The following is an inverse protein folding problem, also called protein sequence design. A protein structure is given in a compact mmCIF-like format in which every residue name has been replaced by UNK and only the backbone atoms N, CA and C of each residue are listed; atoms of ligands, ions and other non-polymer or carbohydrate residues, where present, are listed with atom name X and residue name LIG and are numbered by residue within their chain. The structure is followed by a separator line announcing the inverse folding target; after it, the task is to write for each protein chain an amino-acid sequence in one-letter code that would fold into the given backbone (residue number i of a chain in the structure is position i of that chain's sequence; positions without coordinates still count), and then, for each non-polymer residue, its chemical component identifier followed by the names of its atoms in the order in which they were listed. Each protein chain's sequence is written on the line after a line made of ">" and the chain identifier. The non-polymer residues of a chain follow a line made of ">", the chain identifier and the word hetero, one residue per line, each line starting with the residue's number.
data_IF_790403139409
#
_entry.id   IF_790403139409
#
_cell.length_a   1.000
_cell.length_b   1.000
_cell.length_c   1.000
_cell.angle_alpha   90.00
_cell.angle_beta   90.00
_cell.angle_gamma   90.00
#
_symmetry.space_group_name_H-M   'P 1'
#
loop_
_entity.id
_entity.type
_entity.pdbx_description
1 polymer ?
#
# COMPACT_ATOMS: atom_id res chain seq x y z
N UNK A 1 -61.55 6.70 -22.47
CA UNK A 1 -60.33 7.63 -22.64
C UNK A 1 -59.27 6.09 -22.47
N UNK A 2 -58.80 5.35 -23.67
CA UNK A 2 -58.14 4.27 -23.13
C UNK A 2 -56.49 4.83 -22.87
N UNK A 3 -55.92 4.56 -21.37
CA UNK A 3 -54.92 5.33 -20.89
C UNK A 3 -54.08 3.71 -21.19
N UNK A 4 -53.35 3.57 -22.87
CA UNK A 4 -52.77 2.46 -22.94
C UNK A 4 -51.29 2.61 -22.13
N UNK A 5 -51.26 1.60 -21.26
CA UNK A 5 -50.19 1.77 -20.21
C UNK A 5 -49.29 0.61 -20.93
N UNK A 6 -48.24 1.61 -21.66
CA UNK A 6 -47.26 0.26 -22.24
C UNK A 6 -46.36 -0.43 -21.12
N UNK A 7 -46.60 -0.75 -19.55
CA UNK A 7 -45.86 -1.26 -18.89
C UNK A 7 -46.96 -2.40 -18.88
N UNK A 8 -48.04 -1.91 -18.88
CA UNK A 8 -49.62 -2.80 -19.08
C UNK A 8 -49.35 -3.96 -20.52
N UNK A 9 -49.46 -3.52 -21.38
CA UNK A 9 -49.08 -4.34 -22.19
C UNK A 9 -47.63 -5.10 -22.17
N UNK A 10 -46.91 -5.01 -21.47
CA UNK A 10 -45.62 -6.09 -21.66
C UNK A 10 -45.20 -6.57 -20.46
N UNK A 11 -46.78 -6.24 -19.36
CA UNK A 11 -46.61 -7.21 -18.08
C UNK A 11 -45.44 -8.95 -18.33
N UNK A 12 -45.58 -9.34 -19.35
CA UNK A 12 -45.43 -10.89 -20.03
C UNK A 12 -43.73 -10.83 -20.68
N UNK A 13 -43.50 -9.59 -20.42
CA UNK A 13 -42.25 -9.44 -20.94
C UNK A 13 -40.91 -8.27 -20.67
N UNK A 14 -40.29 -9.83 -19.59
CA UNK A 14 -39.47 -9.12 -18.45
C UNK A 14 -38.25 -8.01 -19.10
N UNK A 15 -37.55 -8.53 -20.36
CA UNK A 15 -36.65 -7.87 -20.92
C UNK A 15 -37.56 -6.70 -21.61
N UNK A 16 -38.37 -6.36 -21.74
CA UNK A 16 -38.82 -4.88 -22.28
C UNK A 16 -39.24 -4.36 -21.38
N UNK A 17 -40.22 -4.76 -19.89
CA UNK A 17 -39.41 -3.88 -19.20
C UNK A 17 -38.23 -3.74 -18.24
N UNK A 18 -37.31 -4.43 -17.85
CA UNK A 18 -35.90 -3.87 -18.10
C UNK A 18 -35.20 -2.33 -19.05
N UNK A 19 -35.47 -2.95 -20.56
CA UNK A 19 -35.57 -1.78 -21.61
C UNK A 19 -35.89 -0.29 -21.14
N UNK A 20 -36.98 -0.19 -20.78
CA UNK A 20 -37.94 0.80 -20.44
C UNK A 20 -37.52 1.91 -19.01
N UNK A 21 -37.24 0.52 -18.39
CA UNK A 21 -36.49 1.19 -17.19
C UNK A 21 -35.00 2.19 -17.35
N UNK A 22 -34.41 0.84 -18.11
CA UNK A 22 -32.97 1.76 -18.18
C UNK A 22 -33.05 2.61 -19.19
N UNK A 23 -34.10 2.80 -20.18
CA UNK A 23 -34.25 3.92 -21.03
C UNK A 23 -34.68 5.35 -20.41
N UNK A 24 -35.58 5.02 -20.04
CA UNK A 24 -36.52 6.39 -19.48
C UNK A 24 -36.82 5.93 -17.76
N UNK A 25 -36.13 5.88 -17.01
CA UNK A 25 -36.23 5.18 -15.53
C UNK A 25 -37.32 6.10 -14.62
N UNK A 26 -37.80 7.65 -15.31
CA UNK A 26 -38.51 8.15 -14.62
C UNK A 26 -40.40 8.70 -14.71
N UNK A 27 -39.74 8.40 -16.31
CA UNK A 27 -41.08 8.22 -17.01
C UNK A 27 -41.66 6.62 -16.52
N UNK A 28 -40.90 5.50 -16.33
CA UNK A 28 -41.38 4.22 -15.86
C UNK A 28 -41.88 3.93 -14.53
N UNK A 29 -41.35 5.02 -13.65
CA UNK A 29 -42.00 4.80 -12.52
C UNK A 29 -43.25 5.54 -12.48
N UNK A 30 -43.28 6.57 -13.04
CA UNK A 30 -44.47 7.45 -12.99
C UNK A 30 -45.58 6.56 -13.93
N UNK A 31 -45.39 5.40 -14.82
CA UNK A 31 -45.90 5.02 -15.57
C UNK A 31 -47.15 4.03 -14.47
N UNK A 32 -45.24 3.39 -13.77
CA UNK A 32 -45.89 2.31 -13.35
C UNK A 32 -46.73 1.88 -12.20
N UNK A 33 -46.86 3.42 -11.37
CA UNK A 33 -48.20 3.49 -10.58
C UNK A 33 -49.68 3.32 -11.21
N UNK A 34 -49.38 3.23 -12.18
CA UNK A 34 -51.17 3.41 -12.72
C UNK A 34 -51.26 1.79 -13.18
N UNK A 35 -50.11 1.12 -13.26
CA UNK A 35 -50.18 -0.62 -14.01
C UNK A 35 -50.16 -1.27 -12.81
N UNK A 36 -50.07 -0.63 -11.49
CA UNK A 36 -50.16 -1.69 -10.52
C UNK A 36 -51.68 -1.57 -9.97
N UNK A 37 -51.88 -0.52 -9.77
CA UNK A 37 -53.36 -0.33 -9.41
C UNK A 37 -54.28 -1.03 -10.20
N UNK A 38 -54.09 -1.26 -11.80
CA UNK A 38 -55.17 -1.93 -12.25
C UNK A 38 -54.40 -3.68 -12.16
N UNK A 39 -53.55 -3.96 -11.99
CA UNK A 39 -53.40 -5.69 -12.07
C UNK A 39 -52.23 -6.02 -10.32
N UNK A 40 -52.97 -5.84 -9.30
CA UNK A 40 -52.53 -5.81 -7.96
C UNK A 40 -52.12 -7.37 -7.98
N UNK A 41 -52.46 -8.35 -8.74
CA UNK A 41 -52.57 -10.05 -9.08
C UNK A 41 -51.08 -10.46 -10.08
N UNK A 42 -50.68 -9.13 -10.33
CA UNK A 42 -49.32 -9.61 -11.61
C UNK A 42 -48.06 -9.80 -10.25
N UNK A 43 -47.47 -11.20 -10.58
CA UNK A 43 -46.13 -11.49 -10.03
C UNK A 43 -45.00 -10.80 -10.20
N UNK A 44 -45.09 -10.24 -11.80
CA UNK A 44 -44.13 -9.32 -12.23
C UNK A 44 -44.17 -8.27 -11.95
N UNK A 45 -45.17 -7.78 -11.85
CA UNK A 45 -45.36 -6.28 -11.27
C UNK A 45 -45.01 -5.94 -9.57
N UNK A 46 -45.72 -7.34 -8.83
CA UNK A 46 -45.49 -7.01 -7.22
C UNK A 46 -43.50 -7.36 -6.99
N UNK A 47 -43.13 -8.32 -7.89
CA UNK A 47 -41.43 -7.83 -7.89
C UNK A 47 -40.90 -6.49 -8.17
N UNK A 48 -41.47 -5.74 -9.38
CA UNK A 48 -40.92 -4.41 -9.54
C UNK A 48 -41.42 -3.55 -8.59
N UNK A 49 -42.98 -3.78 -8.20
CA UNK A 49 -43.22 -2.80 -6.87
C UNK A 49 -42.05 -2.67 -5.59
N UNK A 50 -41.48 -4.35 -5.40
CA UNK A 50 -40.69 -4.36 -4.31
C UNK A 50 -38.99 -3.98 -4.72
N UNK A 51 -38.78 -4.10 -6.31
CA UNK A 51 -37.57 -3.60 -6.95
C UNK A 51 -37.71 -1.86 -6.86
N UNK A 52 -38.59 -1.12 -6.73
CA UNK A 52 -38.65 0.48 -7.19
C UNK A 52 -39.01 1.02 -5.46
N UNK A 53 -39.15 0.06 -4.65
CA UNK A 53 -39.93 0.75 -3.23
C UNK A 53 -39.56 0.33 -2.15
N UNK A 54 -38.42 -1.12 -2.59
CA UNK A 54 -37.68 -1.33 -1.04
C UNK A 54 -36.94 -0.43 -0.68
N UNK A 55 -36.92 -0.44 0.33
CA UNK A 55 -36.06 0.16 1.49
C UNK A 55 -35.55 -0.79 1.94
N UNK A 56 -34.32 -0.95 1.68
CA UNK A 56 -33.95 -2.02 2.59
C UNK A 56 -33.45 -1.65 4.35
N UNK A 57 -34.88 -2.31 5.12
CA UNK A 57 -34.99 -1.56 6.09
C UNK A 57 -33.27 -1.51 7.19
N UNK A 58 -33.32 -0.11 7.14
CA UNK A 58 -31.52 0.28 7.51
C UNK A 58 -31.37 -0.62 8.88
N UNK A 59 -30.13 -1.76 8.56
CA UNK A 59 -30.07 -2.89 9.86
C UNK A 59 -29.34 -1.88 10.79
N UNK A 60 -30.06 -1.67 11.36
CA UNK A 60 -29.74 -0.64 13.04
C UNK A 60 -28.62 -0.72 13.57
N UNK A 61 -28.40 -2.41 13.61
CA UNK A 61 -27.27 -2.94 14.15
C UNK A 61 -25.89 -2.79 13.36
N UNK A 62 -25.91 -3.09 11.93
CA UNK A 62 -25.03 -2.60 10.81
C UNK A 62 -24.74 -0.76 10.49
N UNK A 63 -25.73 -0.08 10.98
CA UNK A 63 -25.30 1.45 10.81
C UNK A 63 -24.81 1.53 12.29
N UNK A 64 -25.33 1.20 13.31
CA UNK A 64 -24.31 1.24 14.85
C UNK A 64 -22.91 0.48 14.96
N UNK A 65 -22.63 -0.23 14.32
CA UNK A 65 -21.05 -0.98 13.85
C UNK A 65 -20.59 -0.20 13.25
N UNK A 66 -21.36 0.31 12.23
CA UNK A 66 -20.44 1.17 11.35
C UNK A 66 -19.65 2.73 12.02
N UNK A 67 -20.73 2.97 12.83
CA UNK A 67 -20.79 4.29 13.48
C UNK A 67 -19.63 4.17 14.61
N UNK A 68 -19.41 3.09 15.25
CA UNK A 68 -18.52 2.39 16.21
C UNK A 68 -17.32 2.40 15.57
N UNK A 69 -16.94 1.64 14.31
CA UNK A 69 -15.72 1.20 13.95
C UNK A 69 -15.44 2.79 13.16
N UNK A 70 -16.11 4.27 12.91
CA UNK A 70 -15.79 5.14 12.50
C UNK A 70 -15.42 6.09 13.87
N UNK A 71 -15.80 5.93 15.17
CA UNK A 71 -15.62 6.33 16.33
C UNK A 71 -14.51 5.93 16.54
N UNK A 72 -14.11 4.73 16.85
CA UNK A 72 -13.41 4.24 16.59
C UNK A 72 -11.87 4.77 16.41
N UNK A 73 -11.71 4.46 15.16
CA UNK A 73 -10.55 5.03 13.90
C UNK A 73 -10.34 6.66 13.94
N UNK A 74 -11.74 7.61 14.27
CA UNK A 74 -11.08 9.10 14.82
C UNK A 74 -10.34 9.25 16.12
N UNK A 75 -10.54 8.64 17.17
CA UNK A 75 -10.05 8.24 18.22
C UNK A 75 -8.45 8.00 18.13
N UNK A 76 -8.37 6.80 17.41
CA UNK A 76 -6.70 6.71 16.97
C UNK A 76 -5.74 7.57 16.12
N UNK A 77 -6.90 8.08 15.31
CA UNK A 77 -6.12 9.08 14.02
C UNK A 77 -6.19 10.48 14.69
N UNK A 78 -6.74 10.41 16.20
CA UNK A 78 -6.45 12.13 17.36
C UNK A 78 -5.17 11.30 17.54
N UNK A 79 -5.40 10.26 18.48
CA UNK A 79 -4.09 10.18 19.29
C UNK A 79 -2.76 9.68 18.08
N UNK A 80 -2.82 9.05 17.52
CA UNK A 80 -1.52 8.92 16.52
C UNK A 80 -1.07 10.88 15.86
N UNK A 81 -2.19 11.33 15.63
CA UNK A 81 -1.64 13.03 15.90
C UNK A 81 -0.90 13.47 16.99
N UNK A 82 -1.93 13.31 18.15
CA UNK A 82 -0.87 13.84 19.52
C UNK A 82 0.38 13.14 19.90
N UNK A 83 0.23 11.97 20.08
CA UNK A 83 1.76 10.94 19.85
C UNK A 83 2.68 11.65 18.75
N UNK A 84 2.08 12.36 17.82
CA UNK A 84 3.38 12.49 16.71
C UNK A 84 3.74 13.98 17.11
N UNK A 85 3.00 14.77 17.42
CA UNK A 85 3.30 16.16 17.77
C UNK A 85 3.90 15.73 18.96
N UNK A 86 3.67 15.04 20.05
CA UNK A 86 4.50 15.13 21.30
C UNK A 86 6.07 14.57 21.34
N UNK A 87 6.26 13.25 19.68
CA UNK A 87 7.03 13.00 19.44
C UNK A 87 8.22 13.79 18.84
N UNK A 88 7.65 14.56 18.08
CA UNK A 88 8.68 15.45 17.33
C UNK A 88 8.80 17.00 18.66
N UNK A 89 7.92 17.13 19.67
CA UNK A 89 8.70 18.23 20.46
C UNK A 89 10.11 18.23 21.20
N UNK A 90 9.73 16.32 21.31
CA UNK A 90 11.23 15.79 22.06
C UNK A 90 12.41 15.84 21.03
N UNK A 91 11.86 15.43 19.65
CA UNK A 91 12.61 15.59 18.92
C UNK A 91 13.59 17.20 18.08
N UNK A 92 12.42 17.80 18.36
CA UNK A 92 13.19 19.21 18.19
C UNK A 92 14.31 19.77 19.20
N UNK A 93 14.02 19.18 20.76
CA UNK A 93 14.93 19.16 21.24
C UNK A 93 16.54 18.42 21.64
N UNK A 94 16.37 17.73 20.73
CA UNK A 94 17.69 16.87 20.34
C UNK A 94 17.56 15.63 21.32
N UNK A 95 16.30 15.19 22.18
CA UNK A 95 16.27 14.37 23.22
C UNK A 95 16.19 13.09 22.46
N UNK A 96 15.42 12.58 21.47
CA UNK A 96 15.10 11.48 20.73
C UNK A 96 15.12 11.95 19.09
N UNK A 97 15.65 10.56 18.77
CA UNK A 97 16.07 10.93 17.11
C UNK A 97 14.89 11.14 16.42
N UNK A 98 14.71 11.72 15.22
CA UNK A 98 14.15 11.78 13.93
C UNK A 98 12.79 10.53 13.77
N UNK A 99 13.82 9.72 14.13
CA UNK A 99 12.72 8.74 13.49
C UNK A 99 11.74 7.76 14.38
N UNK A 100 11.88 8.45 16.01
CA UNK A 100 11.03 7.71 16.61
C UNK A 100 9.19 8.52 15.93
N UNK A 101 9.45 9.18 15.22
CA UNK A 101 7.88 9.99 14.68
C UNK A 101 7.25 8.86 14.30
N UNK A 102 8.04 7.52 13.63
CA UNK A 102 7.23 6.13 13.02
C UNK A 102 6.18 5.90 14.63
N UNK A 103 6.73 5.68 15.64
CA UNK A 103 5.74 5.50 16.58
C UNK A 103 4.94 6.11 17.05
N UNK A 104 4.94 7.60 16.65
CA UNK A 104 3.69 8.06 16.51
C UNK A 104 2.18 7.52 15.65
N UNK A 105 3.00 6.81 14.67
CA UNK A 105 1.46 6.87 13.51
C UNK A 105 1.16 4.92 14.06
N UNK A 106 2.07 4.08 13.44
CA UNK A 106 2.48 2.58 13.40
C UNK A 106 1.77 2.03 14.64
N UNK A 107 2.29 2.38 16.02
CA UNK A 107 1.17 1.41 17.13
C UNK A 107 -0.22 1.51 16.96
N UNK A 108 -0.61 2.86 16.52
CA UNK A 108 -2.32 2.97 16.82
C UNK A 108 -2.73 1.96 15.28
N UNK A 109 -1.98 2.31 14.19
CA UNK A 109 -2.24 1.71 12.85
C UNK A 109 -2.73 -0.33 13.40
N UNK A 110 -1.51 -0.34 14.08
CA UNK A 110 -0.89 -1.82 14.56
C UNK A 110 -2.53 -1.89 15.42
N UNK A 111 -2.85 -1.29 16.05
CA UNK A 111 -4.30 -1.12 16.93
C UNK A 111 -5.64 -1.80 16.49
N UNK A 112 -5.52 -0.76 15.74
CA UNK A 112 -6.46 -0.79 13.98
C UNK A 112 -6.71 -2.34 13.15
N UNK A 113 -5.72 -2.79 12.71
CA UNK A 113 -5.83 -3.81 12.11
C UNK A 113 -5.56 -5.09 13.74
N UNK A 114 -5.57 -4.98 14.46
CA UNK A 114 -5.52 -5.89 15.73
C UNK A 114 -6.57 -6.37 15.73
N UNK A 115 -7.55 -5.23 15.96
CA UNK A 115 -9.25 -4.79 16.59
C UNK A 115 -9.89 -5.61 15.15
N UNK A 116 -9.18 -4.85 13.59
CA UNK A 116 -10.65 -5.72 12.85
C UNK A 116 -9.92 -7.38 12.70
N UNK A 117 -9.19 -7.49 12.92
CA UNK A 117 -8.38 -9.13 11.87
C UNK A 117 -8.32 -9.76 13.35
N UNK A 118 -8.96 -11.00 13.13
CA UNK A 118 -8.41 -12.17 14.52
C UNK A 118 -7.46 -12.11 14.81
N UNK A 119 -7.04 -12.23 15.90
CA UNK A 119 -5.65 -12.35 16.24
C UNK A 119 -5.54 -12.94 17.66
N UNK A 120 -4.69 -13.70 17.96
CA UNK A 120 -4.44 -14.59 19.27
C UNK A 120 -3.61 -13.85 20.30
N UNK A 121 -3.74 -14.03 21.15
CA UNK A 121 -2.94 -13.45 22.47
C UNK A 121 -1.54 -13.61 22.09
N UNK A 122 -0.99 -14.84 21.46
CA UNK A 122 0.57 -14.84 20.85
C UNK A 122 0.91 -13.81 19.91
N UNK A 123 0.28 -13.54 18.70
CA UNK A 123 0.70 -12.42 18.04
C UNK A 123 0.71 -10.73 18.61
N UNK A 124 -0.34 -10.99 19.33
CA UNK A 124 -0.72 -9.39 20.41
C UNK A 124 0.95 -9.16 21.25
N UNK A 125 1.21 -10.06 22.06
CA UNK A 125 2.50 -10.20 22.76
C UNK A 125 3.52 -9.86 21.32
N UNK A 126 3.96 -10.77 20.68
CA UNK A 126 4.77 -10.76 20.06
C UNK A 126 4.93 -9.02 19.16
N UNK A 127 3.60 -8.89 18.78
CA UNK A 127 3.39 -7.59 18.36
C UNK A 127 4.28 -6.22 19.08
N UNK A 128 3.31 -6.37 20.67
CA UNK A 128 3.67 -5.28 21.60
C UNK A 128 5.07 -5.52 21.84
N UNK A 129 5.36 -6.83 22.56
CA UNK A 129 7.12 -7.18 22.27
C UNK A 129 8.08 -6.20 21.18
N UNK A 130 7.75 -6.73 20.35
CA UNK A 130 8.67 -6.18 19.10
C UNK A 130 8.95 -4.46 18.72
N UNK A 131 7.51 -4.07 18.76
CA UNK A 131 7.45 -2.20 19.30
C UNK A 131 7.77 -1.91 20.42
N UNK A 132 7.96 -2.29 21.63
CA UNK A 132 8.39 -2.36 22.65
C UNK A 132 10.10 -2.30 22.85
N UNK A 133 10.60 -3.35 22.08
CA UNK A 133 12.13 -3.59 22.06
C UNK A 133 12.98 -2.81 21.04
N UNK A 134 12.07 -2.41 20.03
CA UNK A 134 12.67 -1.65 18.61
C UNK A 134 12.23 0.12 19.38
N UNK A 135 11.17 -0.12 20.10
CA UNK A 135 11.10 1.36 21.03
C UNK A 135 12.51 1.85 21.81
N UNK A 136 12.65 0.79 22.67
CA UNK A 136 13.61 0.74 23.97
C UNK A 136 14.98 0.52 23.27
N UNK A 137 15.30 0.07 22.31
CA UNK A 137 16.60 0.06 21.61
C UNK A 137 16.79 1.40 20.63
N UNK A 138 15.84 1.97 20.32
CA UNK A 138 16.28 2.98 19.46
C UNK A 138 16.76 4.00 20.56
N UNK A 139 15.82 4.71 21.12
CA UNK A 139 16.30 5.69 22.60
C UNK A 139 17.32 5.40 23.55
N UNK A 140 17.59 4.26 23.25
CA UNK A 140 18.77 3.40 24.07
C UNK A 140 20.27 3.90 22.78
N UNK A 141 20.45 3.74 21.77
CA UNK A 141 21.55 4.24 20.85
C UNK A 141 21.56 5.90 20.81
N UNK A 142 22.74 5.79 20.88
CA UNK A 142 23.61 7.58 20.91
C UNK A 142 23.00 8.38 19.42
N UNK A 143 22.56 9.76 20.25
CA UNK A 143 22.15 10.48 18.88
C UNK A 143 23.42 10.76 18.24
N UNK A 144 24.51 10.25 17.57
CA UNK A 144 25.87 10.29 17.20
C UNK A 144 25.38 9.86 15.74
N UNK A 145 26.25 10.07 14.92
CA UNK A 145 26.11 10.60 13.32
C UNK A 145 27.29 9.39 12.63
N UNK A 146 27.19 7.87 13.67
CA UNK A 146 27.53 6.95 12.96
C UNK A 146 27.09 6.31 11.96
N UNK A 147 27.84 5.94 11.30
CA UNK A 147 27.33 5.00 9.92
C UNK A 147 26.45 4.08 10.43
N UNK A 148 26.92 2.96 11.24
CA UNK A 148 26.32 1.88 12.01
C UNK A 148 24.38 2.68 12.33
N UNK A 149 24.47 3.45 13.19
CA UNK A 149 23.42 3.76 13.80
C UNK A 149 22.59 4.57 12.43
N UNK A 150 22.88 5.06 11.23
CA UNK A 150 22.09 5.71 10.56
C UNK A 150 21.36 4.48 9.36
N UNK A 151 21.86 3.78 9.15
CA UNK A 151 22.07 2.21 8.70
C UNK A 151 20.75 1.19 9.72
N UNK A 152 20.69 1.66 11.11
CA UNK A 152 19.52 0.89 11.76
C UNK A 152 18.58 1.98 11.57
N UNK A 153 18.79 3.46 11.44
CA UNK A 153 17.53 4.44 11.46
C UNK A 153 16.91 3.95 9.99
N UNK A 154 17.62 3.84 8.82
CA UNK A 154 17.30 3.35 7.75
C UNK A 154 16.29 2.24 7.34
N UNK A 155 16.85 0.81 8.26
CA UNK A 155 16.25 -0.33 8.12
C UNK A 155 14.77 -0.44 8.94
N UNK A 156 14.70 0.54 10.23
CA UNK A 156 13.44 0.34 11.14
C UNK A 156 12.30 0.50 10.09
N UNK A 157 12.12 1.61 9.98
CA UNK A 157 11.20 1.54 9.03
C UNK A 157 10.64 0.33 8.31
N UNK A 158 11.53 -0.60 8.08
CA UNK A 158 11.39 -1.21 7.06
C UNK A 158 11.09 -2.68 7.84
N UNK A 159 11.36 -2.89 8.75
CA UNK A 159 11.66 -3.55 9.56
C UNK A 159 10.05 -3.47 10.85
N UNK A 160 9.65 -2.54 11.23
CA UNK A 160 7.91 -1.93 11.36
C UNK A 160 7.21 -2.68 10.56
N UNK A 161 7.45 -1.89 9.55
CA UNK A 161 6.75 -2.22 8.08
C UNK A 161 6.62 -3.91 8.02
N UNK A 162 7.32 -4.59 8.23
CA UNK A 162 6.93 -6.14 8.56
C UNK A 162 6.37 -6.76 9.66
N UNK A 163 6.65 -5.69 10.84
CA UNK A 163 5.57 -5.87 12.11
C UNK A 163 4.33 -5.52 11.56
N UNK A 164 3.92 -4.52 11.19
CA UNK A 164 2.50 -4.27 10.74
C UNK A 164 1.62 -4.81 10.03
N UNK A 165 2.49 -6.19 9.41
CA UNK A 165 2.20 -7.26 8.01
C UNK A 165 1.84 -7.94 9.23
N UNK A 166 2.42 -8.69 10.64
CA UNK A 166 1.61 -9.67 11.50
C UNK A 166 0.18 -8.50 11.96
N UNK A 167 0.54 -7.69 12.19
CA UNK A 167 -0.83 -6.94 12.99
C UNK A 167 -2.06 -7.22 11.98
N UNK A 168 -1.98 -6.98 10.61
CA UNK A 168 -2.59 -6.81 9.39
C UNK A 168 -3.24 -8.36 9.37
N UNK A 169 -1.93 -9.53 8.98
CA UNK A 169 -2.73 -10.84 8.75
C UNK A 169 -2.96 -11.62 9.75
N UNK A 170 -2.76 -11.06 11.20
CA UNK A 170 -3.46 -11.60 12.42
C UNK A 170 -2.73 -13.38 12.68
N UNK A 171 -4.03 -14.31 12.72
CA UNK A 171 -3.81 -15.81 13.05
C UNK A 171 -3.49 -16.11 11.58
N UNK A 172 -3.51 -15.41 10.80
CA UNK A 172 -3.26 -16.12 9.54
C UNK A 172 -1.91 -15.62 8.76
N UNK A 173 -1.04 -15.38 9.47
CA UNK A 173 0.00 -14.71 8.80
C UNK A 173 0.97 -15.85 8.47
N UNK A 174 0.81 -16.95 8.69
CA UNK A 174 1.41 -18.25 8.03
C UNK A 174 0.65 -18.44 6.48
N UNK A 175 -0.24 -17.78 6.09
CA UNK A 175 -0.83 -18.35 4.58
C UNK A 175 -0.32 -17.01 3.54
N UNK A 176 -0.06 -17.60 2.43
CA UNK A 176 0.67 -16.71 1.79
C UNK A 176 -0.81 -15.79 0.60
N UNK A 177 -1.79 -16.19 0.81
CA UNK A 177 -3.00 -14.97 0.51
C UNK A 177 -3.27 -14.06 1.34
N UNK A 178 -3.14 -14.04 2.92
CA UNK A 178 -2.87 -13.18 4.18
C UNK A 178 -1.97 -11.95 3.65
N UNK A 179 -0.80 -12.76 3.34
CA UNK A 179 0.22 -11.86 3.25
C UNK A 179 0.56 -10.75 1.52
N UNK A 180 -0.70 -11.66 0.68
CA UNK A 180 -0.89 -10.86 -0.75
C UNK A 180 -2.14 -9.80 -0.52
N UNK A 181 -2.76 -9.87 0.12
CA UNK A 181 -3.74 -9.04 0.95
C UNK A 181 -3.13 -7.74 1.83
N UNK A 182 -2.49 -8.04 2.40
CA UNK A 182 -1.20 -7.24 2.92
C UNK A 182 -0.43 -6.14 1.51
N UNK A 183 0.45 -7.08 0.68
CA UNK A 183 0.97 -6.27 -0.35
C UNK A 183 -0.34 -5.13 -1.12
N UNK A 184 -1.38 -6.05 -1.36
CA UNK A 184 -2.59 -5.44 -1.62
C UNK A 184 -3.12 -3.85 -1.28
N UNK A 185 -3.12 -3.76 0.27
CA UNK A 185 -3.68 -2.68 1.50
C UNK A 185 -2.32 -1.94 0.97
N UNK A 186 -1.18 -1.96 0.99
CA UNK A 186 -0.15 -1.15 0.68
C UNK A 186 -0.55 -0.53 -0.08
N UNK A 187 -0.47 -1.24 -1.55
CA UNK A 187 -0.36 -0.01 -2.75
C UNK A 187 -1.40 0.50 -2.90
N UNK A 188 -2.99 0.19 -2.26
CA UNK A 188 -4.39 0.92 -2.60
C UNK A 188 -4.20 2.25 -0.83
N UNK A 189 -3.50 2.05 0.21
CA UNK A 189 -3.03 3.01 1.30
C UNK A 189 -2.05 3.79 0.91
N UNK A 190 -1.48 3.18 0.05
CA UNK A 190 -0.53 4.89 -0.74
C UNK A 190 -1.18 5.22 -1.46
N UNK A 191 -1.48 4.83 -2.68
CA UNK A 191 -2.50 5.79 -3.59
C UNK A 191 -3.70 6.76 -3.32
N UNK A 192 -4.60 6.54 -1.96
CA UNK A 192 -5.20 6.76 -1.41
C UNK A 192 -4.49 8.01 -0.55
N UNK A 193 -3.60 7.73 0.38
CA UNK A 193 -2.97 8.29 1.42
C UNK A 193 -2.58 9.30 0.53
N UNK A 194 -1.53 9.15 -0.55
CA UNK A 194 -1.05 10.50 -1.52
C UNK A 194 -2.36 11.19 -1.93
N UNK A 195 -3.27 10.89 -2.48
CA UNK A 195 -4.06 11.63 -3.29
C UNK A 195 -4.71 12.66 -1.77
N UNK A 196 -4.95 12.06 -0.85
CA UNK A 196 -5.34 13.21 0.89
C UNK A 196 -4.08 13.57 0.86
N UNK A 197 -2.98 13.36 0.84
CA UNK A 197 -1.87 14.58 1.13
C UNK A 197 -2.07 15.58 0.10
N UNK A 198 -1.76 15.31 -1.24
CA UNK A 198 -2.07 16.46 -1.90
C UNK A 198 -3.20 17.36 -1.78
N UNK A 199 -4.21 17.04 -1.38
CA UNK A 199 -5.27 17.67 -0.75
C UNK A 199 -4.87 18.98 0.05
N UNK A 200 -4.16 18.26 1.19
CA UNK A 200 -3.68 18.81 2.65
C UNK A 200 -2.72 19.87 1.97
N UNK A 201 -1.74 19.52 1.14
CA UNK A 201 -0.53 19.95 0.81
C UNK A 201 -1.55 21.81 -0.18
N UNK A 202 -2.09 21.18 -0.68
CA UNK A 202 -2.76 22.31 -1.48
C UNK A 202 -3.77 23.49 -0.38
N UNK A 203 -4.39 22.76 0.58
CA UNK A 203 -4.94 23.60 1.81
C UNK A 203 -4.00 24.01 2.69
N UNK A 204 -2.56 23.94 2.89
CA UNK A 204 -1.62 24.03 3.48
C UNK A 204 -1.42 25.33 2.84
N UNK A 205 -1.00 24.99 1.47
CA UNK A 205 -0.12 26.54 0.44
C UNK A 205 -1.30 27.47 0.57
N UNK A 206 -2.72 27.14 0.60
CA UNK A 206 -3.91 28.42 0.66
C UNK A 206 -3.88 28.96 1.82
N UNK A 207 -3.41 28.30 3.08
CA UNK A 207 -3.57 28.40 3.98
C UNK A 207 -2.51 29.42 4.40
N UNK A 208 -1.50 29.59 4.12
CA UNK A 208 0.23 29.94 4.27
C UNK A 208 -0.23 31.32 3.77
N UNK A 209 -0.42 31.14 2.69
CA UNK A 209 -0.81 32.40 1.23
C UNK A 209 -1.33 33.12 2.07
N UNK A 210 -2.64 33.38 2.51
CA UNK A 210 -3.77 33.95 3.13
C UNK A 210 -3.21 34.81 4.11
N UNK A 211 -2.65 33.88 5.46
CA UNK A 211 -2.14 34.26 6.09
C UNK A 211 -0.53 35.08 5.79
N UNK A 212 -0.10 35.14 4.94
CA UNK A 212 0.64 35.94 4.60
C UNK A 212 -0.22 37.46 3.80
N UNK A 213 -0.96 37.30 3.08
CA UNK A 213 -1.29 38.69 2.73
C UNK A 213 -2.00 39.40 4.26
N UNK A 214 -2.60 38.86 5.00
CA UNK A 214 -2.57 39.51 6.31
C UNK A 214 -1.14 39.86 7.15
N UNK A 215 -0.29 39.75 6.72
CA UNK A 215 1.03 40.20 7.21
C UNK A 215 1.46 39.09 8.39
N UNK A 216 0.94 38.09 8.29
CA UNK A 216 1.45 36.78 9.57
C UNK A 216 2.34 35.60 8.87
N UNK A 217 2.93 35.47 9.09
CA UNK A 217 4.39 34.24 8.85
C UNK A 217 4.13 32.85 10.17
N UNK A 218 3.11 31.98 9.66
CA UNK A 218 2.47 31.07 10.67
C UNK A 218 3.11 29.47 10.39
N UNK A 219 4.27 29.58 9.34
CA UNK A 219 4.99 28.86 8.69
C UNK A 219 5.36 27.49 9.92
N UNK A 220 6.36 27.76 10.64
CA UNK A 220 6.86 27.04 11.25
C UNK A 220 5.40 26.60 12.52
N UNK A 221 4.77 27.19 13.04
CA UNK A 221 3.30 26.94 13.79
C UNK A 221 2.34 26.06 12.78
N UNK A 222 2.25 26.39 11.71
CA UNK A 222 1.28 25.64 11.28
C UNK A 222 1.74 24.40 10.48
N UNK A 223 3.09 23.89 9.97
CA UNK A 223 3.58 22.80 9.66
C UNK A 223 3.76 21.74 11.05
N UNK A 224 4.63 22.46 12.45
CA UNK A 224 5.10 21.49 13.30
C UNK A 224 3.67 21.23 14.05
N UNK A 225 2.03 21.50 14.02
CA UNK A 225 1.08 21.60 14.78
C UNK A 225 0.29 20.94 13.50
N UNK A 226 -0.01 21.26 12.69
CA UNK A 226 -1.22 21.27 11.90
C UNK A 226 -0.73 20.18 10.68
N UNK A 227 0.00 20.33 9.93
CA UNK A 227 0.43 19.34 8.93
C UNK A 227 1.17 18.22 9.76
N UNK A 228 2.12 18.52 10.53
CA UNK A 228 2.40 16.59 11.49
C UNK A 228 1.24 16.50 11.71
N UNK A 229 0.54 16.60 12.71
CA UNK A 229 -0.36 16.13 13.12
C UNK A 229 -1.93 15.27 12.30
N UNK A 230 -1.69 15.96 10.96
CA UNK A 230 -2.95 15.93 9.90
C UNK A 230 -1.91 14.97 9.28
N UNK A 231 -1.09 14.72 8.65
CA UNK A 231 -0.14 13.91 8.48
C UNK A 231 -0.52 11.93 9.07
N UNK A 232 0.31 12.04 10.52
CA UNK A 232 0.01 10.71 11.24
C UNK A 232 -1.76 10.48 11.58
N UNK A 233 -2.43 11.71 11.68
CA UNK A 233 -4.28 11.22 11.31
C UNK A 233 -4.89 10.67 10.15
N UNK A 234 -4.62 11.20 9.31
CA UNK A 234 -4.70 10.92 7.97
C UNK A 234 -4.13 9.60 7.37
N UNK A 235 -2.84 8.61 7.95
CA UNK A 235 -2.74 7.77 7.50
C UNK A 235 -3.19 6.59 8.60
N UNK A 236 -3.96 6.80 9.78
CA UNK A 236 -5.11 6.14 10.14
C UNK A 236 -6.56 6.03 9.53
N UNK A 237 -6.57 7.39 9.08
CA UNK A 237 -7.86 7.19 7.81
C UNK A 237 -7.88 6.85 6.74
N UNK A 238 -6.67 6.88 6.07
CA UNK A 238 -6.57 5.96 5.38
C UNK A 238 -6.27 5.05 5.01
N UNK A 239 -5.61 4.34 6.14
CA UNK A 239 -6.05 2.64 6.47
C UNK A 239 -7.32 1.80 7.08
N UNK A 240 -8.05 3.10 7.35
CA UNK A 240 -9.44 2.65 7.54
C UNK A 240 -10.49 2.45 6.00
N UNK A 241 -10.19 3.79 5.63
CA UNK A 241 -11.00 3.61 4.00
C UNK A 241 -11.05 2.71 3.22
N UNK A 242 -9.58 2.27 3.08
CA UNK A 242 -8.65 0.90 1.97
C UNK A 242 -9.34 -0.43 2.68
N UNK A 243 -9.58 -0.51 4.11
CA UNK A 243 -10.05 -1.84 4.74
C UNK A 243 -11.28 -1.43 4.67
N UNK A 244 -12.32 -1.04 4.10
CA UNK A 244 -13.50 -0.47 3.98
C UNK A 244 -14.13 -0.95 2.34
N UNK A 245 -12.77 -1.53 1.60
CA UNK A 245 -12.97 -1.31 0.12
C UNK A 245 -13.68 -0.12 -0.31
N UNK A 246 -13.43 0.95 -0.51
CA UNK A 246 -13.63 1.82 -1.00
C UNK A 246 -12.99 1.53 -2.48
N UNK A 247 -13.89 1.42 -3.28
CA UNK A 247 -13.85 1.60 -4.79
C UNK A 247 -12.64 2.46 -5.75
N UNK A 248 -13.08 3.64 -5.13
CA UNK A 248 -11.59 4.68 -5.81
C UNK A 248 -10.15 3.69 -6.16
N UNK A 249 -9.39 3.46 -4.62
CA UNK A 249 -8.14 3.35 -4.69
C UNK A 249 -8.16 1.58 -5.45
N UNK A 250 -8.89 1.33 -5.12
CA UNK A 250 -9.20 -0.69 -6.49
C UNK A 250 -9.21 -0.48 -7.54
N UNK A 251 -10.47 0.60 -7.98
CA UNK A 251 -10.30 0.77 -9.09
C UNK A 251 -8.83 1.51 -9.82
N UNK A 252 -8.15 2.22 -9.49
CA UNK A 252 -7.22 2.64 -9.85
C UNK A 252 -6.03 2.19 -9.93
N UNK A 253 -6.06 1.35 -8.83
CA UNK A 253 -4.29 0.51 -8.64
C UNK A 253 -3.93 -0.50 -10.02
N UNK A 254 -5.16 -1.01 -10.04
CA UNK A 254 -4.50 -1.86 -11.10
C UNK A 254 -4.04 -1.32 -12.75
N UNK A 255 -4.33 0.22 -13.09
CA UNK A 255 -4.62 0.91 -14.34
C UNK A 255 -3.12 1.50 -14.01
N UNK A 256 -2.77 1.92 -12.54
CA UNK A 256 -1.27 2.67 -11.98
C UNK A 256 -0.63 1.31 -12.64
N UNK A 257 -0.35 0.16 -12.08
CA UNK A 257 0.38 -0.60 -12.29
C UNK A 257 0.80 -0.94 -14.05
N UNK A 258 -0.53 -0.84 -14.75
CA UNK A 258 -0.56 -1.59 -15.83
C UNK A 258 0.30 -0.28 -16.91
N UNK A 259 0.50 1.21 -16.59
CA UNK A 259 0.94 1.83 -17.06
C UNK A 259 2.48 2.35 -16.91
N UNK A 260 2.84 2.10 -15.17
CA UNK A 260 4.12 2.81 -14.64
C UNK A 260 5.05 1.09 -15.47
N UNK A 261 4.45 -0.33 -15.19
CA UNK A 261 5.68 -1.26 -15.82
C UNK A 261 6.62 -0.86 -16.53
N UNK A 262 5.45 -0.82 -18.26
CA UNK A 262 5.89 -0.66 -19.18
C UNK A 262 7.22 0.82 -19.21
N UNK A 263 6.58 1.81 -18.83
CA UNK A 263 7.53 2.80 -18.80
C UNK A 263 8.60 3.02 -18.00
N UNK A 264 8.54 2.14 -16.84
CA UNK A 264 9.41 1.81 -16.28
C UNK A 264 11.04 1.13 -16.93
N UNK A 265 10.00 -0.18 -17.85
CA UNK A 265 10.89 -0.71 -18.45
C UNK A 265 11.46 -0.07 -19.38
N UNK A 266 11.11 0.54 -20.20
CA UNK A 266 11.69 1.62 -21.34
C UNK A 266 12.57 2.55 -20.50
N UNK A 267 12.00 2.85 -19.93
CA UNK A 267 13.38 3.83 -19.29
C UNK A 267 14.71 2.91 -18.67
N UNK A 268 14.58 2.09 -18.01
CA UNK A 268 15.82 0.94 -17.55
C UNK A 268 16.61 0.76 -18.73
N UNK A 269 15.63 0.25 -20.17
CA UNK A 269 16.22 -0.63 -20.89
C UNK A 269 17.44 0.51 -21.99
N UNK A 270 16.70 1.91 -22.14
CA UNK A 270 17.61 3.29 -22.48
C UNK A 270 18.49 3.18 -21.67
N UNK A 271 18.29 3.26 -20.23
CA UNK A 271 19.10 4.09 -19.34
C UNK A 271 20.54 2.60 -19.55
N UNK A 272 19.94 1.31 -19.17
CA UNK A 272 21.16 0.35 -19.30
C UNK A 272 21.91 0.68 -20.74
N UNK A 273 21.41 0.44 -21.74
CA UNK A 273 22.01 0.70 -23.31
C UNK A 273 23.14 1.77 -23.03
N UNK A 274 22.29 3.38 -22.36
CA UNK A 274 23.44 4.03 -22.52
C UNK A 274 24.40 3.81 -21.58
N UNK A 275 24.41 3.22 -20.13
CA UNK A 275 26.08 2.76 -19.86
C UNK A 275 26.80 2.19 -20.33
N UNK A 276 26.24 1.31 -21.32
CA UNK A 276 26.88 0.07 -22.34
C UNK A 276 27.94 1.40 -23.50
N UNK A 277 27.00 1.98 -23.81
CA UNK A 277 27.55 2.49 -24.75
C UNK A 277 28.60 3.54 -24.20
N UNK A 278 28.54 4.81 -23.43
CA UNK A 278 29.70 5.88 -22.74
C UNK A 278 30.78 4.60 -21.75
N UNK A 279 30.31 3.86 -21.85
CA UNK A 279 31.39 2.67 -21.17
C UNK A 279 32.28 3.41 -19.72
N UNK A 280 31.57 4.57 -19.17
CA UNK A 280 31.24 4.67 -17.42
C UNK A 280 31.53 3.50 -16.83
N UNK A 281 32.44 3.21 -16.24
CA UNK A 281 32.56 2.17 -14.92
C UNK A 281 31.73 2.17 -13.89
N UNK A 282 30.03 1.32 -13.81
CA UNK A 282 29.42 1.50 -12.55
C UNK A 282 29.97 1.35 -11.31
N UNK A 283 31.40 0.43 -11.43
CA UNK A 283 32.31 0.12 -10.42
C UNK A 283 32.64 0.92 -9.48
N UNK A 284 32.96 2.30 -9.73
CA UNK A 284 33.67 3.52 -8.75
C UNK A 284 32.74 4.09 -8.03
N UNK A 285 31.92 4.70 -8.50
CA UNK A 285 30.63 6.05 -8.04
C UNK A 285 29.66 5.34 -7.03
N UNK A 286 30.18 6.36 -5.71
CA UNK A 286 29.22 5.44 -4.79
C UNK A 286 27.83 5.97 -4.97
N UNK A 287 27.83 7.21 -5.50
CA UNK A 287 26.06 7.65 -5.73
C UNK A 287 25.33 6.50 -6.87
N UNK A 288 26.20 6.23 -7.83
CA UNK A 288 26.03 5.02 -8.42
C UNK A 288 25.50 4.22 -7.78
N UNK A 289 25.81 3.60 -7.02
CA UNK A 289 25.01 2.54 -6.34
C UNK A 289 23.87 2.72 -5.60
N UNK A 290 24.10 4.07 -4.93
CA UNK A 290 22.86 4.18 -4.33
C UNK A 290 21.56 4.25 -5.51
N UNK A 291 22.23 4.84 -6.56
CA UNK A 291 20.70 4.86 -7.55
C UNK A 291 20.44 3.46 -7.84
N UNK A 292 21.70 3.06 -8.02
CA UNK A 292 21.03 1.67 -8.67
C UNK A 292 20.10 0.56 -7.71
N UNK A 293 20.41 0.46 -6.56
CA UNK A 293 19.48 -0.06 -5.02
C UNK A 293 17.96 0.70 -4.99
N UNK A 294 18.03 1.61 -4.80
CA UNK A 294 16.67 2.95 -5.70
C UNK A 294 16.08 2.47 -6.47
N UNK A 295 16.50 2.01 -7.86
CA UNK A 295 16.00 1.69 -8.95
C UNK A 295 15.64 -0.09 -8.62
N UNK A 296 16.24 -0.82 -8.20
CA UNK A 296 15.80 -1.96 -8.00
C UNK A 296 14.90 -2.55 -7.25
N UNK A 297 14.76 -1.50 -6.02
CA UNK A 297 13.61 -1.28 -5.12
C UNK A 297 12.30 -1.20 -5.60
N UNK A 298 12.57 0.14 -6.49
CA UNK A 298 11.23 0.11 -7.47
C UNK A 298 10.64 -0.59 -8.34
N UNK A 299 12.25 -1.38 -9.14
CA UNK A 299 11.06 -2.41 -10.16
C UNK A 299 10.71 -3.19 -9.00
N UNK A 300 11.44 -4.10 -8.22
CA UNK A 300 10.30 -4.86 -7.10
C UNK A 300 9.16 -4.19 -7.22
N UNK A 301 8.89 -3.31 -6.43
CA UNK A 301 8.00 -2.78 -6.04
C UNK A 301 6.58 -2.86 -7.17
N UNK A 302 6.96 -1.87 -8.26
CA UNK A 302 6.04 -2.57 -9.80
C UNK A 302 6.18 -3.56 -9.89
N UNK A 303 7.13 -4.40 -9.80
CA UNK A 303 6.36 -5.65 -10.47
C UNK A 303 5.42 -6.78 -9.21
N UNK A 304 6.00 -6.33 -8.37
CA UNK A 304 5.14 -6.85 -6.87
C UNK A 304 3.66 -6.38 -6.74
N UNK A 305 3.66 -5.14 -7.27
CA UNK A 305 2.23 -4.58 -7.54
C UNK A 305 1.09 -4.62 -8.99
N UNK A 306 2.05 -4.91 -9.73
CA UNK A 306 1.46 -5.20 -10.79
C UNK A 306 1.27 -7.33 -10.89
N UNK A 307 1.85 -8.20 -10.31
CA UNK A 307 1.52 -9.48 -10.03
C UNK A 307 0.32 -9.65 -8.93
N UNK A 308 0.45 -8.74 -8.05
CA UNK A 308 -0.76 -8.84 -7.03
C UNK A 308 -2.62 -7.65 -7.43
N UNK A 309 -2.08 -7.34 -8.49
CA UNK A 309 -3.74 -6.93 -8.92
C UNK A 309 -3.81 -7.65 -9.69
N UNK A 310 -3.01 -8.64 -10.43
CA UNK A 310 -3.86 -9.47 -11.44
C UNK A 310 -4.88 -10.69 -10.92
N UNK A 311 -6.18 -10.36 -11.55
CA UNK A 311 -7.65 -11.18 -11.10
C UNK A 311 -6.80 -12.51 -11.17
N UNK A 312 -7.19 -13.43 -10.54
CA UNK A 312 -6.88 -14.80 -10.14
C UNK A 312 -7.27 -15.63 -11.54
N UNK A 313 -8.06 -15.38 -12.33
CA UNK A 313 -8.92 -16.11 -13.40
C UNK A 313 -8.12 -14.97 -14.61
N UNK A 314 -7.11 -14.18 -14.69
CA UNK A 314 -7.14 -13.67 -15.99
C UNK A 314 -6.13 -14.34 -17.44
N UNK A 315 -6.38 -14.91 -18.11
CA UNK A 315 -5.40 -15.39 -19.22
C UNK A 315 -4.37 -14.72 -19.45
N UNK A 316 -3.28 -15.20 -19.96
CA UNK A 316 -1.58 -14.77 -20.26
C UNK A 316 -2.25 -13.40 -21.03
N UNK A 317 -1.65 -12.31 -20.36
CA UNK A 317 -1.61 -10.98 -20.88
C UNK A 317 -0.03 -10.46 -21.27
N UNK A 318 -0.46 -9.18 -22.12
CA UNK A 318 0.86 -8.38 -22.55
C UNK A 318 1.52 -7.92 -21.47
N UNK A 319 0.97 -7.76 -20.24
CA UNK A 319 1.71 -7.31 -18.98
C UNK A 319 2.51 -8.65 -18.42
N UNK A 320 2.08 -9.52 -18.37
CA UNK A 320 3.02 -10.95 -17.98
C UNK A 320 4.29 -10.55 -18.77
N UNK A 321 3.96 -10.52 -20.11
CA UNK A 321 5.24 -10.37 -21.01
C UNK A 321 6.64 -8.81 -20.71
N UNK A 322 5.42 -7.88 -20.26
CA UNK A 322 6.58 -7.04 -19.70
C UNK A 322 7.08 -6.84 -18.54
N UNK A 323 6.08 -7.44 -17.40
CA UNK A 323 6.55 -7.79 -16.09
C UNK A 323 8.01 -9.01 -15.82
N UNK A 324 7.68 -10.15 -17.10
CA UNK A 324 9.20 -10.83 -17.43
C UNK A 324 10.40 -10.57 -17.83
N UNK A 325 9.84 -9.33 -18.89
CA UNK A 325 11.38 -8.58 -19.27
C UNK A 325 11.55 -7.50 -18.29
N UNK A 326 11.06 -7.09 -17.22
CA UNK A 326 11.12 -6.20 -16.50
C UNK A 326 12.02 -6.60 -14.97
N UNK A 327 11.54 -7.89 -15.15
CA UNK A 327 11.92 -9.18 -13.82
C UNK A 327 13.75 -9.25 -14.65
N UNK A 328 13.45 -9.69 -15.83
CA UNK A 328 14.56 -10.41 -16.49
C UNK A 328 15.87 -8.64 -16.56
N UNK A 329 15.50 -7.62 -16.84
CA UNK A 329 16.29 -6.39 -16.54
C UNK A 329 16.78 -6.06 -15.55
N UNK A 330 15.85 -6.36 -14.30
CA UNK A 330 16.10 -6.01 -13.03
C UNK A 330 17.49 -6.94 -12.62
N UNK A 331 17.43 -8.45 -12.89
CA UNK A 331 18.51 -9.37 -12.41
C UNK A 331 19.63 -8.72 -13.14
N UNK A 332 19.87 -8.62 -14.14
CA UNK A 332 21.05 -8.00 -15.04
C UNK A 332 22.04 -6.54 -14.21
N UNK A 333 20.62 -5.94 -13.99
CA UNK A 333 21.59 -4.70 -13.34
C UNK A 333 21.76 -4.98 -11.95
N UNK A 334 21.06 -5.82 -11.22
CA UNK A 334 21.57 -6.12 -9.87
C UNK A 334 22.54 -7.28 -9.85
N UNK A 335 22.74 -8.10 -10.90
CA UNK A 335 24.11 -8.89 -11.16
C UNK A 335 25.42 -7.55 -11.13
N UNK A 336 25.32 -6.33 -12.27
CA UNK A 336 25.71 -5.86 -12.11
C UNK A 336 26.36 -5.00 -10.54
N UNK A 337 25.20 -4.71 -10.13
CA UNK A 337 25.24 -4.07 -9.32
C UNK A 337 26.02 -4.75 -7.63
N UNK A 338 25.06 -6.36 -7.42
CA UNK A 338 26.23 -7.10 -6.71
C UNK A 338 27.59 -6.86 -6.97
N UNK A 339 28.27 -7.41 -8.56
CA UNK A 339 29.12 -7.62 -9.01
C UNK A 339 30.41 -6.47 -8.42
N UNK A 340 29.89 -5.24 -8.39
CA UNK A 340 30.32 -3.45 -7.85
C UNK A 340 30.54 -3.91 -6.20
N UNK A 341 29.49 -3.76 -5.79
CA UNK A 341 29.65 -3.74 -4.41
C UNK A 341 30.30 -5.28 -3.50
N UNK A 342 30.20 -6.20 -3.97
CA UNK A 342 31.76 -7.41 -4.43
C UNK A 342 33.19 -6.84 -3.99
N UNK A 343 33.55 -6.30 -5.51
CA UNK A 343 34.38 -5.47 -5.53
C UNK A 343 35.17 -4.71 -4.63
N UNK A 344 34.03 -3.86 -4.28
CA UNK A 344 33.97 -2.99 -3.39
C UNK A 344 34.47 -3.63 -1.55
N UNK A 345 33.95 -4.65 -1.51
CA UNK A 345 33.80 -4.86 -0.06
C UNK A 345 35.68 -6.11 0.01
N UNK A 346 35.68 -6.82 -1.49
CA UNK A 346 37.48 -7.03 -1.26
C UNK A 346 38.26 -6.14 -1.50
N UNK A 347 37.96 -5.03 -1.75
CA UNK A 347 39.40 -3.82 -2.41
C UNK A 347 39.28 -2.64 -1.22
N UNK A 348 38.05 -2.71 -0.42
CA UNK A 348 38.46 -1.03 0.05
C UNK A 348 37.65 -2.30 1.77
N UNK A 349 37.59 -3.07 1.81
CA UNK A 349 37.17 -3.76 2.96
C UNK A 349 35.77 -3.25 3.42
N UNK A 350 35.30 -4.26 4.68
CA UNK A 350 34.47 -4.59 5.26
C UNK A 350 33.58 -3.14 5.99
N UNK A 351 32.20 -2.44 5.38
CA UNK A 351 31.67 -1.44 6.43
C UNK A 351 30.49 -1.80 6.53
N UNK A 352 29.69 -1.04 7.22
CA UNK A 352 28.44 -1.29 7.31
C UNK A 352 27.43 -1.17 7.13
N UNK A 353 27.52 0.00 5.87
CA UNK A 353 27.11 0.10 4.62
C UNK A 353 27.23 -0.71 3.68
N UNK A 354 28.25 -0.91 3.27
CA UNK A 354 28.55 -2.15 2.12
C UNK A 354 27.58 -3.55 2.46
N UNK A 355 27.89 -4.03 3.32
CA UNK A 355 27.92 -5.42 4.07
C UNK A 355 25.76 -5.04 3.93
N UNK A 356 25.69 -3.76 4.38
CA UNK A 356 23.79 -3.67 4.03
C UNK A 356 23.92 -3.69 2.74
N UNK A 357 24.16 -3.09 1.86
CA UNK A 357 24.01 -3.21 0.66
C UNK A 357 24.10 -4.38 0.02
N UNK A 358 25.20 -5.00 0.14
CA UNK A 358 25.54 -6.45 -0.32
C UNK A 358 24.42 -7.55 0.08
N UNK A 359 23.92 -7.73 1.45
CA UNK A 359 23.12 -8.55 1.89
C UNK A 359 21.65 -8.02 1.27
N UNK A 360 21.08 -6.95 1.25
CA UNK A 360 19.67 -5.84 0.55
C UNK A 360 19.67 -6.66 -1.24
N UNK A 361 20.96 -6.43 -1.52
CA UNK A 361 21.11 -7.07 -3.04
C UNK A 361 21.27 -8.54 -3.59
N UNK A 362 21.62 -9.38 -2.45
CA UNK A 362 21.42 -10.68 -2.62
C UNK A 362 20.58 -11.28 -2.07
N UNK A 363 19.27 -10.79 -1.37
CA UNK A 363 17.88 -11.10 -1.31
C UNK A 363 16.97 -10.52 -2.09
N UNK A 364 17.26 -9.56 -2.60
CA UNK A 364 16.34 -8.79 -3.99
C UNK A 364 16.96 -10.10 -4.99
N UNK A 365 18.08 -10.47 -5.59
CA UNK A 365 18.41 -11.17 -6.50
C UNK A 365 17.99 -12.34 -6.51
N UNK A 366 18.30 -13.20 -5.04
CA UNK A 366 17.52 -14.32 -5.04
C UNK A 366 15.89 -14.25 -5.11
N UNK A 367 15.13 -13.25 -4.78
CA UNK A 367 13.68 -13.27 -4.68
C UNK A 367 13.38 -12.89 -5.89
N UNK A 368 14.04 -12.25 -6.75
CA UNK A 368 14.15 -12.13 -9.04
C UNK A 368 14.24 -13.04 -9.73
N UNK A 369 15.69 -14.36 -8.88
CA UNK A 369 15.13 -15.73 -9.51
C UNK A 369 14.47 -16.48 -9.11
N UNK A 370 13.92 -15.95 -7.91
CA UNK A 370 12.75 -17.02 -7.38
C UNK A 370 11.34 -16.64 -8.59
N UNK A 371 11.46 -15.59 -8.43
CA UNK A 371 9.96 -15.05 -9.07
C UNK A 371 10.14 -15.58 -10.54
N UNK A 372 10.95 -14.92 -11.16
CA UNK A 372 10.92 -15.24 -12.34
C UNK A 372 11.39 -16.95 -13.22
N UNK A 373 11.75 -17.91 -11.93
CA UNK A 373 11.22 -19.05 -12.13
C UNK A 373 9.72 -19.78 -12.56
N UNK A 374 9.09 -18.90 -11.20
CA UNK A 374 8.08 -19.13 -11.22
C UNK A 374 6.74 -18.72 -12.57
N UNK A 375 7.50 -17.36 -13.19
CA UNK A 375 7.06 -16.59 -14.52
C UNK A 375 7.42 -17.24 -15.40
N UNK A 376 8.41 -18.25 -15.92
CA UNK A 376 8.55 -18.98 -16.60
C UNK A 376 7.55 -20.34 -16.82
N UNK A 377 7.99 -21.06 -15.85
CA UNK A 377 6.92 -21.98 -15.36
C UNK A 377 5.79 -21.70 -15.91
N UNK A 378 4.88 -20.30 -15.54
CA UNK A 378 3.32 -20.07 -15.92
C UNK A 378 3.39 -19.51 -17.17
N UNK A 379 3.90 -19.07 -17.95
CA UNK A 379 4.21 -18.66 -19.49
C UNK A 379 4.45 -20.12 -20.28
N UNK A 380 4.95 -21.15 -19.72
CA UNK A 380 5.06 -22.49 -19.87
C UNK A 380 3.73 -23.26 -19.70
N UNK A 381 2.67 -22.76 -19.12
CA UNK A 381 1.03 -23.26 -18.73
C UNK A 381 1.53 -24.05 -17.77
N UNK A 382 2.84 -24.63 -17.06
CA UNK A 382 3.22 -25.82 -15.99
C UNK A 382 2.32 -25.05 -14.42
N UNK A 383 2.00 -24.13 -14.58
CA UNK A 383 2.05 -23.68 -13.09
C UNK A 383 0.57 -22.88 -13.70
N UNK A 384 -0.13 -22.10 -12.22
CA UNK A 384 -1.39 -20.89 -12.22
C UNK A 384 -0.17 -19.73 -11.80
N UNK A 385 -1.36 -18.77 -11.42
CA UNK A 385 -1.02 -17.29 -11.16
C UNK A 385 -0.68 -17.30 -9.97
N UNK A 386 -0.71 -18.06 -9.52
CA UNK A 386 -0.73 -18.22 -7.82
C UNK A 386 0.42 -18.52 -7.41
N UNK A 387 1.18 -19.76 -8.03
CA UNK A 387 2.86 -19.85 -7.85
C UNK A 387 3.69 -18.32 -8.05
N UNK A 388 3.16 -17.66 -8.72
CA UNK A 388 3.91 -16.05 -8.91
C UNK A 388 4.07 -15.45 -7.56
N UNK A 389 2.52 -15.76 -7.44
CA UNK A 389 1.93 -14.50 -6.07
C UNK A 389 2.68 -15.04 -4.80
N UNK A 390 3.00 -16.81 -4.69
CA UNK A 390 3.46 -17.26 -3.61
C UNK A 390 4.88 -16.90 -3.17
N UNK A 391 5.72 -16.74 -4.54
CA UNK A 391 7.16 -16.44 -4.86
C UNK A 391 7.44 -14.95 -3.92
N UNK A 392 6.10 -13.96 -4.37
CA UNK A 392 6.51 -12.86 -4.18
C UNK A 392 6.30 -12.32 -2.06
N UNK A 393 5.08 -13.69 -2.00
CA UNK A 393 4.40 -13.10 -0.55
C UNK A 393 5.36 -14.08 0.51
N UNK A 394 6.10 -15.39 -0.20
CA UNK A 394 6.86 -15.86 0.97
C UNK A 394 8.63 -15.34 1.36
N UNK A 395 9.05 -14.83 0.44
CA UNK A 395 10.27 -13.37 0.99
C UNK A 395 10.22 -12.47 1.57
N UNK A 396 8.82 -12.18 2.07
CA UNK A 396 8.52 -10.44 2.74
C UNK A 396 9.22 -10.81 3.99
N UNK A 397 8.97 -11.90 5.22
CA UNK A 397 9.43 -12.08 5.97
C UNK A 397 11.02 -11.71 6.45
N UNK A 398 12.03 -12.47 5.04
CA UNK A 398 12.98 -12.71 5.18
C UNK A 398 13.43 -10.96 4.85
N UNK A 399 12.95 -10.06 4.09
CA UNK A 399 13.19 -9.14 4.09
C UNK A 399 12.98 -8.37 5.06
N UNK A 400 11.75 -8.57 5.98
CA UNK A 400 12.45 -8.40 7.72
C UNK A 400 13.28 -8.73 8.76
N UNK A 401 13.48 -10.25 8.39
CA UNK A 401 14.40 -10.51 9.46
C UNK A 401 15.89 -9.90 8.88
N UNK A 402 16.08 -9.54 8.03
CA UNK A 402 17.16 -8.52 7.30
C UNK A 402 17.43 -7.37 7.84
N UNK A 403 15.88 -6.67 7.52
CA UNK A 403 16.05 -4.99 8.63
C UNK A 403 15.79 -5.42 9.78
N UNK A 404 15.77 -6.44 10.47
CA UNK A 404 15.70 -6.20 11.89
C UNK A 404 17.34 -6.48 11.94
N UNK A 405 18.04 -7.63 11.32
CA UNK A 405 19.38 -7.93 11.49
C UNK A 405 20.17 -6.73 11.66
N UNK A 406 20.05 -5.85 10.42
CA UNK A 406 20.66 -4.78 10.30
C UNK A 406 20.39 -3.47 11.15
N UNK A 407 19.39 -3.66 11.73
CA UNK A 407 18.68 -3.00 12.90
C UNK A 407 19.05 -2.87 14.00
N UNK A 408 19.37 -4.00 14.76
CA UNK A 408 19.82 -4.34 16.20
C UNK A 408 21.28 -4.89 16.30
N UNK A 409 21.92 -5.47 15.16
CA UNK A 409 23.05 -6.10 15.19
C UNK A 409 23.89 -5.30 14.59
N UNK A 410 24.28 -4.15 13.67
CA UNK A 410 24.98 -3.52 13.08
C UNK A 410 25.79 -2.38 14.49
N UNK A 411 24.79 -2.26 15.03
CA UNK A 411 25.40 -0.50 16.32
C UNK A 411 25.83 -1.37 17.04
N UNK A 412 26.06 -2.99 17.21
CA UNK A 412 26.47 -3.89 18.25
C UNK A 412 28.13 -4.08 17.97
N UNK A 413 28.04 -4.45 16.48
CA UNK A 413 29.18 -5.47 15.63
C UNK A 413 30.31 -3.56 15.56
N UNK A 414 29.42 -2.59 14.67
CA UNK A 414 30.31 -1.90 14.04
C UNK A 414 30.19 -0.05 14.80
#
# INVERSE_FOLDING_TARGET
>A
MNNNNLITENMDNPRELERMFRTQPEVFKKSFSYAWEQNPDSQVLAVWQERLHFKETENTEKSSLLWKNFLFMGILAILAGISTRLLFHFTEQEAIAPINLVFGILPFMAIYFVYNNPSNRKVIYTLSSLFLISGIYLNVLPLENKDSIIMAYLHLPVFLWVVMGLAFTGNQHGKGSARLAYLKFNGEFTILYACMAISGMVLTVITMQLFRFIGTNISEFYFSNVVLFGAAALSIVAAYLVTRDIKLAKNIAPYIAKIFSPLVLATLLVYFIAVIWIGKSPFLDRDFLLVFNGVLLSVLAVTIFSITERGTGEKKNVSDYINFALIALALMIDAVALSAIMFRVSSYGITPNRLAVLGVNLLIFANLVWIIFSYVRFLGNKTGPLAIQEAVTKYLPVYGLWAAFVTFIFPLIF
#
